data_IF_808810418350
#
_entry.id   IF_808810418350
#
_cell.length_a   1.000
_cell.length_b   1.000
_cell.length_c   1.000
_cell.angle_alpha   90.00
_cell.angle_beta   90.00
_cell.angle_gamma   90.00
#
_symmetry.space_group_name_H-M   'P 1'
#
loop_
_entity.id
_entity.type
_entity.pdbx_description
1 polymer ?
#
# COMPACT_ATOMS: atom_id res chain seq x y z
N UNK A 1 -33.04 -21.35 41.43
CA UNK A 1 -31.03 -21.34 40.92
C UNK A 1 -31.33 -22.07 39.33
N UNK A 2 -31.78 -22.57 38.59
CA UNK A 2 -32.28 -23.21 37.12
C UNK A 2 -31.79 -21.58 36.01
N UNK A 3 -32.52 -20.80 36.50
CA UNK A 3 -32.96 -19.70 35.69
C UNK A 3 -31.43 -18.83 35.27
N UNK A 4 -30.58 -18.80 36.94
CA UNK A 4 -29.22 -18.06 36.73
C UNK A 4 -28.11 -19.06 36.14
N UNK A 5 -28.09 -20.52 35.88
CA UNK A 5 -27.79 -20.86 35.26
C UNK A 5 -27.61 -21.31 33.84
N UNK A 6 -28.91 -20.93 32.99
CA UNK A 6 -29.17 -20.56 31.44
C UNK A 6 -28.10 -19.20 31.39
N UNK A 7 -28.80 -18.18 32.10
CA UNK A 7 -28.36 -17.10 31.83
C UNK A 7 -26.51 -16.97 31.90
N UNK A 8 -26.30 -17.66 32.89
CA UNK A 8 -24.37 -17.83 32.45
C UNK A 8 -24.16 -18.65 31.37
N UNK A 9 -24.86 -19.84 30.96
CA UNK A 9 -24.75 -20.57 29.85
C UNK A 9 -24.36 -19.63 28.29
N UNK A 10 -25.72 -18.79 28.16
CA UNK A 10 -26.00 -17.83 27.26
C UNK A 10 -24.59 -16.90 27.07
N UNK A 11 -24.47 -16.25 28.04
CA UNK A 11 -23.25 -15.28 28.10
C UNK A 11 -21.58 -15.91 27.56
N UNK A 12 -21.79 -17.76 28.44
CA UNK A 12 -20.23 -18.00 27.29
C UNK A 12 -20.61 -18.20 26.32
N UNK A 13 -21.32 -18.67 25.24
CA UNK A 13 -21.88 -19.23 24.06
C UNK A 13 -21.42 -17.61 23.31
N UNK A 14 -21.48 -16.60 23.83
CA UNK A 14 -21.69 -15.34 23.09
C UNK A 14 -20.17 -14.82 22.90
N UNK A 15 -18.90 -15.42 23.82
CA UNK A 15 -17.12 -14.93 24.04
C UNK A 15 -16.83 -15.59 22.48
N UNK A 16 -17.42 -16.15 21.37
CA UNK A 16 -16.77 -16.89 19.93
C UNK A 16 -16.89 -15.90 19.49
N UNK A 17 -17.69 -14.38 19.04
CA UNK A 17 -17.15 -13.83 17.86
C UNK A 17 -16.36 -13.23 18.02
N UNK A 18 -15.78 -13.88 16.96
CA UNK A 18 -14.28 -13.19 15.87
C UNK A 18 -15.20 -12.27 14.98
N UNK A 19 -14.47 -11.01 15.35
CA UNK A 19 -14.47 -9.71 14.06
C UNK A 19 -13.47 -10.03 13.48
N UNK A 20 -13.76 -10.60 12.27
CA UNK A 20 -13.21 -10.83 11.02
C UNK A 20 -13.38 -9.31 9.98
N UNK A 21 -12.77 -8.45 10.38
CA UNK A 21 -13.15 -7.17 9.72
C UNK A 21 -12.36 -7.41 7.83
N UNK A 22 -13.02 -8.13 6.59
CA UNK A 22 -13.25 -7.84 5.56
C UNK A 22 -14.09 -6.80 4.95
N UNK A 23 -12.32 -5.96 4.61
CA UNK A 23 -13.14 -4.80 3.78
C UNK A 23 -12.79 -5.19 2.46
N UNK A 24 -13.79 -5.28 1.50
CA UNK A 24 -13.23 -5.30 -0.04
C UNK A 24 -14.37 -4.37 -0.62
N UNK A 25 -13.56 -3.42 -1.69
CA UNK A 25 -13.61 -2.27 -2.30
C UNK A 25 -14.20 -2.66 -3.79
N UNK A 26 -15.51 -2.57 -3.74
CA UNK A 26 -15.78 -2.77 -5.06
C UNK A 26 -16.31 -2.02 -6.13
N UNK A 27 -15.98 -1.03 -5.31
CA UNK A 27 -15.99 0.67 -6.94
C UNK A 27 -14.63 1.26 -6.09
N UNK A 28 -13.97 1.74 -7.19
CA UNK A 28 -12.81 2.89 -7.39
C UNK A 28 -13.54 4.03 -7.93
N UNK A 29 -12.55 4.82 -7.74
CA UNK A 29 -12.79 6.12 -8.51
C UNK A 29 -12.88 5.50 -9.81
N UNK A 30 -13.81 6.48 -10.85
CA UNK A 30 -13.68 6.56 -12.21
C UNK A 30 -12.85 6.79 -13.22
N UNK A 31 -11.76 7.52 -12.28
CA UNK A 31 -10.51 8.37 -13.02
C UNK A 31 -9.59 8.08 -11.99
N UNK A 32 -8.82 7.24 -11.76
CA UNK A 32 -7.95 7.18 -10.38
C UNK A 32 -6.34 8.44 -11.31
N UNK A 33 -5.74 9.11 -10.09
CA UNK A 33 -4.55 9.96 -10.40
C UNK A 33 -3.68 8.87 -10.59
N UNK A 34 -3.25 9.05 -11.93
CA UNK A 34 -1.71 8.22 -12.42
C UNK A 34 -0.77 8.71 -11.28
N UNK A 35 0.03 7.68 -10.36
CA UNK A 35 1.35 7.87 -10.11
C UNK A 35 2.47 7.02 -10.14
N UNK A 36 3.58 7.05 -10.31
CA UNK A 36 5.29 6.56 -10.58
C UNK A 36 5.46 6.37 -9.38
N UNK A 37 5.76 5.03 -8.64
CA UNK A 37 6.06 4.81 -7.27
C UNK A 37 7.45 3.87 -7.46
N UNK A 38 8.77 4.59 -7.59
CA UNK A 38 9.74 4.02 -8.20
C UNK A 38 10.48 3.14 -6.70
N UNK A 39 11.55 2.10 -7.18
CA UNK A 39 11.31 1.14 -6.33
C UNK A 39 12.97 1.93 -5.08
N UNK A 40 12.32 1.82 -3.94
CA UNK A 40 13.64 2.30 -2.81
C UNK A 40 14.60 2.39 -3.27
N UNK A 41 15.87 3.04 -3.56
CA UNK A 41 17.56 2.31 -3.48
C UNK A 41 17.22 2.19 -1.91
N UNK A 42 18.37 0.97 -1.74
CA UNK A 42 19.00 0.75 -0.09
C UNK A 42 20.46 0.96 0.17
N UNK A 43 20.43 1.93 1.11
CA UNK A 43 22.33 1.98 0.95
C UNK A 43 22.58 1.76 1.84
N UNK A 44 22.12 0.30 2.73
CA UNK A 44 22.52 -0.24 3.85
C UNK A 44 23.25 -1.55 3.90
N UNK A 45 23.61 -2.06 4.81
CA UNK A 45 24.35 -3.49 5.21
C UNK A 45 23.00 -4.35 4.65
N UNK A 46 23.19 -5.31 4.09
CA UNK A 46 22.14 -6.72 4.60
C UNK A 46 21.18 -6.42 3.26
N UNK A 47 20.29 -7.92 3.48
CA UNK A 47 19.03 -7.70 2.66
C UNK A 47 18.14 -6.66 3.32
N UNK A 48 17.48 -5.91 2.74
CA UNK A 48 16.10 -4.88 3.10
C UNK A 48 15.13 -5.97 3.78
N UNK A 49 14.53 -6.00 5.08
CA UNK A 49 13.49 -6.84 4.98
C UNK A 49 12.43 -6.44 4.73
N UNK A 50 11.93 -5.48 4.03
CA UNK A 50 10.57 -4.97 3.84
C UNK A 50 10.61 -4.61 2.43
N UNK A 51 9.45 -4.97 1.52
CA UNK A 51 9.62 -4.45 0.08
C UNK A 51 8.76 -2.84 0.14
N UNK A 52 9.11 -1.32 0.65
CA UNK A 52 8.92 -0.79 1.20
C UNK A 52 7.98 0.01 0.03
N UNK A 53 8.49 0.14 -1.27
CA UNK A 53 8.05 0.27 -2.43
C UNK A 53 6.61 0.17 -2.68
N UNK A 54 6.58 -1.94 -2.71
CA UNK A 54 5.52 -2.55 -3.00
C UNK A 54 4.30 -2.26 -1.71
N UNK A 55 4.50 -1.76 -0.40
CA UNK A 55 4.09 -1.57 0.58
C UNK A 55 3.24 0.03 0.12
N UNK A 56 3.88 0.96 -0.45
CA UNK A 56 3.14 2.10 -0.81
C UNK A 56 2.45 1.82 -1.69
N UNK A 57 3.00 0.88 -2.55
CA UNK A 57 1.97 0.92 -3.60
C UNK A 57 0.33 0.18 -3.71
N UNK A 58 0.60 -0.79 -2.35
CA UNK A 58 -0.47 -1.67 -2.26
C UNK A 58 -1.46 -0.47 -1.43
N UNK A 59 -0.91 0.21 -0.16
CA UNK A 59 -1.42 1.13 0.35
C UNK A 59 -2.51 2.35 -0.79
N UNK A 60 -1.33 2.95 -1.37
CA UNK A 60 -2.38 3.78 -2.23
C UNK A 60 -3.31 3.15 -3.01
N UNK A 61 -3.00 2.00 -3.52
CA UNK A 61 -3.99 0.97 -4.45
C UNK A 61 -5.04 1.13 -3.61
N UNK A 62 -5.05 0.43 -2.29
CA UNK A 62 -6.54 0.53 -1.69
C UNK A 62 -6.84 1.62 -0.95
N UNK A 63 -6.69 2.34 -1.30
CA UNK A 63 -7.27 3.77 -1.33
C UNK A 63 -8.18 4.10 -2.65
N UNK A 64 -8.10 3.59 -3.53
CA UNK A 64 -8.58 3.21 -4.94
C UNK A 64 -8.52 4.94 -5.39
N UNK A 65 -7.97 5.79 -4.78
CA UNK A 65 -7.85 7.31 -5.71
C UNK A 65 -6.43 7.49 -6.74
N UNK A 66 -5.62 6.12 -6.27
CA UNK A 66 -4.30 6.16 -7.55
C UNK A 66 -3.89 5.01 -7.94
N UNK A 67 -3.88 5.62 -9.18
CA UNK A 67 -3.20 3.90 -10.43
C UNK A 67 -1.76 4.68 -10.17
N UNK A 68 -1.35 3.23 -10.01
CA UNK A 68 0.44 2.70 -9.61
C UNK A 68 0.66 2.65 -11.05
N UNK A 69 1.59 2.94 -11.53
CA UNK A 69 2.71 2.81 -12.90
C UNK A 69 3.10 1.50 -12.43
N UNK A 70 3.21 0.15 -12.90
CA UNK A 70 4.20 -0.71 -12.46
C UNK A 70 5.49 -0.61 -12.92
N UNK A 71 6.63 -1.16 -11.94
CA UNK A 71 8.13 -0.90 -12.35
C UNK A 71 8.54 -1.04 -13.71
N UNK A 72 8.04 -2.47 -14.33
CA UNK A 72 7.94 -2.99 -15.71
C UNK A 72 7.96 -1.67 -17.07
N UNK A 73 7.25 -0.51 -16.76
CA UNK A 73 7.02 0.31 -17.64
C UNK A 73 7.46 1.77 -17.40
N UNK A 74 8.27 1.46 -16.68
CA UNK A 74 8.91 2.78 -15.93
C UNK A 74 10.18 3.05 -17.06
N UNK A 75 10.83 4.63 -17.57
CA UNK A 75 11.67 4.94 -18.63
C UNK A 75 12.43 4.77 -17.53
N UNK A 76 13.00 5.27 -16.44
CA UNK A 76 13.90 5.16 -15.50
C UNK A 76 13.49 4.79 -13.70
N UNK A 77 14.21 4.37 -13.27
CA UNK A 77 14.53 4.19 -11.51
C UNK A 77 15.06 5.21 -11.24
N UNK A 78 15.03 6.38 -10.65
CA UNK A 78 15.75 7.20 -9.91
C UNK A 78 15.56 7.37 -8.84
N UNK A 79 16.68 7.44 -7.63
CA UNK A 79 16.38 7.40 -6.20
C UNK A 79 17.13 8.70 -5.59
N UNK A 80 17.03 9.46 -6.50
CA UNK A 80 17.06 11.10 -5.92
C UNK A 80 16.58 11.77 -6.80
N UNK A 81 16.09 13.04 -6.60
CA UNK A 81 15.07 14.17 -7.35
C UNK A 81 16.33 15.19 -8.79
N UNK A 82 17.61 14.64 -8.50
CA UNK A 82 18.55 15.30 -9.17
C UNK A 82 18.88 14.03 -10.41
N UNK A 83 18.37 13.20 -10.29
CA UNK A 83 18.02 11.97 -11.47
C UNK A 83 16.77 12.27 -12.08
N UNK A 84 15.92 13.13 -11.98
CA UNK A 84 14.65 12.67 -12.41
C UNK A 84 14.72 14.12 -13.66
N UNK A 85 14.52 13.00 -14.76
CA UNK A 85 13.83 13.94 -15.87
C UNK A 85 12.15 14.12 -16.21
N UNK A 86 11.67 15.15 -15.56
CA UNK A 86 9.99 14.96 -15.81
C UNK A 86 9.55 14.98 -17.01
N UNK A 87 10.26 15.31 -18.01
CA UNK A 87 10.18 15.08 -19.67
C UNK A 87 9.34 13.21 -19.62
N UNK A 88 10.29 12.41 -18.91
CA UNK A 88 10.04 11.08 -19.57
C UNK A 88 9.04 10.58 -18.47
N UNK A 89 8.06 11.00 -17.39
CA UNK A 89 7.01 10.84 -16.31
C UNK A 89 6.19 11.36 -17.58
N UNK A 90 6.08 12.46 -18.30
CA UNK A 90 4.81 13.41 -18.86
C UNK A 90 4.52 12.19 -19.98
N UNK A 91 5.63 11.96 -20.37
CA UNK A 91 5.26 11.34 -22.11
C UNK A 91 4.48 9.92 -21.72
N UNK A 92 4.40 9.49 -20.61
CA UNK A 92 3.74 7.90 -20.34
C UNK A 92 2.64 8.21 -19.43
N UNK A 93 2.20 9.82 -19.15
CA UNK A 93 0.71 10.47 -18.57
C UNK A 93 1.09 10.09 -16.82
N UNK A 94 1.88 10.17 -16.60
CA UNK A 94 2.07 10.19 -14.61
C UNK A 94 2.37 11.37 -14.48
N UNK A 95 1.23 11.93 -13.94
CA UNK A 95 0.82 12.96 -12.70
C UNK A 95 2.29 13.55 -11.49
N UNK A 96 1.98 12.61 -10.90
CA UNK A 96 2.84 11.95 -9.45
C UNK A 96 3.75 11.30 -9.65
N UNK A 97 5.12 11.65 -9.17
CA UNK A 97 6.11 11.11 -8.65
C UNK A 97 6.62 10.60 -7.58
N UNK A 98 7.16 9.82 -7.10
CA UNK A 98 7.07 9.24 -5.81
C UNK A 98 8.89 8.47 -5.90
N UNK A 99 9.84 9.11 -5.34
CA UNK A 99 11.04 8.98 -5.52
C UNK A 99 11.83 8.89 -4.33
N UNK A 100 12.65 7.77 -3.63
CA UNK A 100 13.21 8.28 -2.28
C UNK A 100 14.22 6.97 -2.16
N UNK A 101 14.87 6.77 -1.29
CA UNK A 101 16.12 6.05 -0.85
C UNK A 101 16.21 5.82 0.65
N UNK A 102 16.38 4.79 0.97
CA UNK A 102 16.32 4.40 2.70
C UNK A 102 17.79 4.13 2.50
N UNK A 103 18.00 4.88 4.18
CA UNK A 103 19.69 5.09 4.72
C UNK A 103 19.36 4.43 6.05
N UNK A 104 20.69 3.26 6.12
CA UNK A 104 20.65 3.11 7.71
C UNK A 104 21.70 4.01 8.13
N UNK A 105 20.83 5.03 9.41
CA UNK A 105 22.01 5.88 9.66
C UNK A 105 23.22 4.89 11.00
#
# INVERSE_FOLDING_TARGET
MMSRAIIFLICLLSANARAELSIQITQGVDNPIPIAIVPFAWEGMGVLSEDVDQIVMDDLQQVGEFRALSPANMLSLPNEEAQVFFRDWRVIAQDYLLVGKINRA
#
